data_IF_794869477812
#
_entry.id   IF_794869477812
#
_cell.length_a   1.000
_cell.length_b   1.000
_cell.length_c   1.000
_cell.angle_alpha   90.00
_cell.angle_beta   90.00
_cell.angle_gamma   90.00
#
_symmetry.space_group_name_H-M   'P 1'
#
loop_
_entity.id
_entity.type
_entity.pdbx_description
1 polymer ?
#
# COMPACT_ATOMS: atom_id res chain seq x y z
N UNK A 1 -8.94 8.75 2.80
CA UNK A 1 -7.96 8.00 2.26
C UNK A 1 -8.23 6.73 1.77
N UNK A 2 -7.88 6.35 0.09
CA UNK A 2 -8.45 4.98 0.07
C UNK A 2 -7.33 3.97 0.35
N UNK A 3 -7.68 2.82 0.58
CA UNK A 3 -6.75 1.96 1.29
C UNK A 3 -6.28 1.07 -0.18
N UNK A 4 -5.39 0.64 -0.54
CA UNK A 4 -4.68 -0.37 -1.19
C UNK A 4 -5.37 -1.27 -1.32
N UNK A 5 -5.76 -1.89 -0.27
CA UNK A 5 -6.20 -3.38 -0.44
C UNK A 5 -7.87 -3.00 -1.63
N UNK A 6 -8.53 -2.20 -1.43
CA UNK A 6 -9.51 -1.85 -1.60
C UNK A 6 -9.64 -1.85 -3.53
N UNK A 7 -8.72 -0.83 -3.86
CA UNK A 7 -8.23 -0.86 -5.08
C UNK A 7 -7.71 -1.75 -5.94
N UNK A 8 -6.91 -3.46 -5.01
CA UNK A 8 -6.56 -4.31 -5.35
C UNK A 8 -7.67 -5.52 -5.73
N UNK A 9 -8.40 -5.65 -4.23
CA UNK A 9 -9.56 -6.49 -4.88
C UNK A 9 -10.44 -6.15 -5.89
N UNK A 10 -10.77 -5.13 -5.96
CA UNK A 10 -12.20 -4.38 -6.62
C UNK A 10 -11.69 -3.02 -7.70
N UNK A 11 -10.63 -3.08 -8.62
CA UNK A 11 -9.94 -2.32 -9.61
C UNK A 11 -11.09 -1.66 -9.97
N UNK A 12 -12.26 -2.11 -10.62
CA UNK A 12 -12.99 -1.70 -11.95
C UNK A 12 -13.88 -0.92 -11.33
N UNK A 13 -14.41 -1.47 -10.19
CA UNK A 13 -15.03 -0.95 -8.86
C UNK A 13 -14.93 0.72 -8.83
N UNK A 14 -13.54 0.45 -8.32
CA UNK A 14 -13.13 1.78 -7.38
C UNK A 14 -12.97 2.80 -8.56
N UNK A 15 -12.19 2.42 -10.01
CA UNK A 15 -11.95 3.18 -11.40
C UNK A 15 -13.78 3.71 -11.63
N UNK A 16 -14.92 2.75 -11.45
CA UNK A 16 -15.65 3.51 -12.37
C UNK A 16 -16.64 4.20 -11.51
N UNK A 17 -16.07 4.29 -10.04
CA UNK A 17 -16.62 5.46 -8.75
C UNK A 17 -15.40 6.58 -9.14
N UNK A 18 -14.52 6.57 -8.81
CA UNK A 18 -13.44 7.83 -9.41
C UNK A 18 -13.78 8.18 -10.84
N UNK A 19 -14.23 7.84 -11.68
CA UNK A 19 -14.76 8.49 -12.81
C UNK A 19 -16.01 9.09 -13.26
N UNK A 20 -17.18 8.74 -11.75
CA UNK A 20 -18.39 9.46 -11.11
C UNK A 20 -17.92 10.97 -11.23
N UNK A 21 -16.59 11.30 -10.58
CA UNK A 21 -16.24 12.25 -10.11
C UNK A 21 -15.26 13.33 -10.94
N UNK A 22 -15.08 12.54 -11.93
CA UNK A 22 -14.20 13.63 -12.89
C UNK A 22 -13.63 12.42 -14.27
N UNK A 23 -14.42 11.81 -15.52
CA UNK A 23 -14.11 10.75 -16.23
C UNK A 23 -12.73 10.97 -16.78
N UNK A 24 -12.15 9.89 -16.44
CA UNK A 24 -10.46 10.05 -17.08
C UNK A 24 -9.57 11.00 -16.20
N UNK A 25 -9.95 11.61 -15.50
CA UNK A 25 -9.38 12.48 -14.19
C UNK A 25 -8.14 11.77 -12.93
N UNK A 26 -8.55 10.48 -13.03
CA UNK A 26 -7.92 9.70 -12.16
C UNK A 26 -7.75 8.18 -12.53
N UNK A 27 -6.47 7.90 -12.33
CA UNK A 27 -6.29 6.67 -13.10
C UNK A 27 -5.12 5.48 -11.95
N UNK A 28 -6.16 4.40 -11.63
CA UNK A 28 -5.33 3.76 -10.86
C UNK A 28 -4.62 2.70 -11.26
N UNK A 29 -4.36 2.61 -12.66
CA UNK A 29 -3.20 1.66 -13.25
C UNK A 29 -1.83 1.72 -12.90
N UNK A 30 -1.14 3.23 -12.52
CA UNK A 30 -0.09 3.40 -12.03
C UNK A 30 0.02 2.65 -10.31
N UNK A 31 -1.04 2.87 -9.83
CA UNK A 31 -1.12 2.14 -8.88
C UNK A 31 -0.76 0.57 -8.56
N UNK A 32 -1.49 0.23 -8.96
CA UNK A 32 -1.56 -1.31 -8.94
C UNK A 32 -0.23 -2.05 -9.94
N UNK A 33 0.49 -1.22 -10.75
CA UNK A 33 1.80 -1.44 -11.27
C UNK A 33 3.07 -1.49 -10.16
N UNK A 34 2.75 -0.25 -9.20
CA UNK A 34 3.59 -0.06 -8.23
C UNK A 34 2.85 -1.21 -7.34
N UNK A 35 1.97 -1.32 -6.86
CA UNK A 35 1.88 -2.77 -6.24
C UNK A 35 2.11 -3.84 -5.88
N UNK A 36 2.08 -3.88 -7.65
CA UNK A 36 2.42 -5.47 -7.81
C UNK A 36 4.09 -6.01 -7.83
N UNK A 37 4.93 -4.47 -8.15
CA UNK A 37 6.15 -4.50 -7.89
C UNK A 37 6.67 -4.51 -6.61
N UNK A 38 6.00 -3.91 -5.37
CA UNK A 38 6.22 -3.88 -4.06
C UNK A 38 6.14 -6.04 -3.34
N UNK A 39 4.94 -5.73 -3.85
CA UNK A 39 4.62 -7.24 -3.52
C UNK A 39 5.55 -8.92 -4.13
N UNK A 40 6.18 -8.23 -5.23
CA UNK A 40 7.36 -9.06 -5.87
C UNK A 40 8.68 -8.93 -5.17
N UNK A 41 8.81 -7.06 -4.38
CA UNK A 41 10.25 -7.27 -3.48
C UNK A 41 10.06 -8.15 -2.06
N UNK A 42 8.45 -7.94 -1.86
CA UNK A 42 8.27 -8.49 -0.35
C UNK A 42 8.57 -10.37 -0.24
N UNK A 43 8.01 -10.53 -1.40
CA UNK A 43 8.41 -12.42 -1.57
C UNK A 43 9.53 -12.46 -1.35
N UNK A 44 10.55 -11.48 -2.62
CA UNK A 44 11.87 -12.06 -2.56
C UNK A 44 12.70 -11.46 -1.35
N UNK A 45 12.46 -10.62 -0.45
CA UNK A 45 13.07 -10.56 1.07
C UNK A 45 12.15 -11.45 2.03
N UNK A 46 11.32 -11.76 1.50
CA UNK A 46 10.25 -12.96 2.59
C UNK A 46 11.74 -14.53 2.17
N UNK A 47 11.55 -14.89 1.28
CA UNK A 47 12.24 -16.13 0.80
C UNK A 47 14.39 -15.66 1.16
N UNK A 48 14.42 -14.37 1.11
CA UNK A 48 16.21 -14.08 1.87
C UNK A 48 16.28 -14.10 2.67
N UNK A 49 15.44 -13.71 3.76
CA UNK A 49 15.10 -13.64 5.43
C UNK A 49 14.74 -15.55 5.25
N UNK A 50 14.00 -16.00 4.88
CA UNK A 50 13.90 -17.86 5.39
C UNK A 50 15.44 -18.36 5.37
N UNK A 51 16.13 -18.02 4.18
CA UNK A 51 17.32 -18.28 3.71
C UNK A 51 18.42 -18.07 4.90
N UNK A 52 18.37 -16.77 5.00
CA UNK A 52 19.32 -16.36 6.55
C UNK A 52 19.37 -17.13 7.34
N UNK A 53 17.68 -17.49 8.07
CA UNK A 53 17.38 -18.00 8.94
C UNK A 53 17.55 -19.51 9.19
N UNK A 54 17.62 -20.03 8.04
CA UNK A 54 18.26 -21.63 7.58
C UNK A 54 19.63 -21.55 7.51
N UNK A 55 20.62 -20.87 7.12
CA UNK A 55 21.92 -20.57 7.17
C UNK A 55 22.60 -20.46 8.64
N UNK A 56 21.99 -19.77 9.70
CA UNK A 56 21.87 -19.38 10.70
C UNK A 56 21.70 -20.91 11.71
N UNK A 57 20.81 -21.53 11.45
CA UNK A 57 20.56 -22.93 11.95
C UNK A 57 21.55 -24.10 11.38
N UNK A 58 22.18 -24.13 10.94
CA UNK A 58 22.50 -24.81 9.68
C UNK A 58 24.09 -24.20 10.74
N UNK A 59 24.92 -23.38 10.30
CA UNK A 59 25.95 -23.03 11.40
C UNK A 59 25.86 -23.58 13.13
N UNK A 60 25.11 -23.55 13.64
CA UNK A 60 24.66 -23.29 14.77
C UNK A 60 24.31 -24.79 15.37
N UNK A 61 23.97 -25.52 13.83
CA UNK A 61 23.97 -27.06 14.51
C UNK A 61 25.56 -27.39 14.18
N UNK A 62 26.20 -27.11 13.07
CA UNK A 62 27.50 -27.50 12.73
C UNK A 62 28.55 -27.12 14.21
N UNK A 63 28.41 -26.32 14.55
CA UNK A 63 29.01 -25.85 15.83
C UNK A 63 28.68 -26.42 16.42
N UNK A 64 27.58 -26.79 17.11
CA UNK A 64 27.39 -27.85 18.16
C UNK A 64 27.76 -29.37 18.17
N UNK A 65 28.01 -29.72 16.77
CA UNK A 65 28.37 -30.79 16.68
C UNK A 65 30.25 -31.08 16.61
N UNK A 66 30.83 -30.02 17.24
CA UNK A 66 31.80 -30.03 17.42
C UNK A 66 33.13 -29.44 16.22
N UNK A 67 32.20 -29.40 15.03
CA UNK A 67 33.02 -28.55 13.70
C UNK A 67 33.71 -27.10 14.37
N UNK A 68 35.12 -26.50 13.59
CA UNK A 68 36.03 -25.73 14.41
C UNK A 68 34.77 -24.60 13.34
N UNK A 69 34.90 -23.72 14.18
CA UNK A 69 34.18 -22.13 13.34
C UNK A 69 35.32 -22.02 12.03
N UNK A 70 36.27 -21.96 12.25
CA UNK A 70 36.82 -21.77 11.04
C UNK A 70 37.49 -23.16 9.96
N UNK A 71 36.34 -24.14 10.09
CA UNK A 71 35.83 -25.13 8.82
C UNK A 71 35.54 -24.92 7.67
N UNK A 72 35.92 -24.93 6.41
CA UNK A 72 35.46 -24.92 4.93
C UNK A 72 34.13 -24.73 5.21
N UNK A 73 33.37 -25.92 5.75
CA UNK A 73 32.23 -25.58 5.42
C UNK A 73 31.58 -24.45 6.26
N UNK A 74 32.13 -24.49 7.78
CA UNK A 74 30.73 -23.36 8.23
C UNK A 74 31.64 -21.63 7.51
N UNK A 75 32.96 -21.98 7.15
CA UNK A 75 32.98 -20.75 6.46
C UNK A 75 32.48 -20.25 4.77
N UNK A 76 31.77 -21.18 4.22
CA UNK A 76 30.87 -21.37 3.30
C UNK A 76 29.54 -20.73 3.53
N UNK A 77 29.40 -20.93 4.66
CA UNK A 77 27.91 -20.86 5.18
C UNK A 77 27.50 -19.20 5.63
N UNK A 78 29.01 -18.71 6.51
CA UNK A 78 29.18 -17.72 6.68
C UNK A 78 29.03 -16.43 5.05
N UNK A 79 30.02 -17.37 4.52
CA UNK A 79 29.71 -16.36 3.12
C UNK A 79 28.79 -15.92 2.38
N UNK A 80 28.17 -17.30 2.48
CA UNK A 80 26.77 -17.50 1.83
C UNK A 80 25.62 -16.10 2.45
N UNK A 81 26.07 -16.66 4.21
CA UNK A 81 24.79 -15.65 4.84
C UNK A 81 25.19 -13.95 4.55
N UNK A 82 26.36 -13.71 4.69
CA UNK A 82 26.84 -12.42 4.22
C UNK A 82 26.46 -11.83 3.02
N UNK A 83 26.61 -12.84 1.74
CA UNK A 83 25.95 -12.52 0.98
C UNK A 83 24.04 -12.24 0.59
N UNK A 84 23.85 -12.95 1.72
CA UNK A 84 21.91 -12.83 1.89
C UNK A 84 22.03 -11.70 2.12
N UNK A 85 22.76 -11.52 3.49
CA UNK A 85 22.54 -10.02 4.00
C UNK A 85 22.72 -8.58 3.18
N UNK A 86 23.98 -8.49 2.37
CA UNK A 86 23.94 -7.59 1.57
C UNK A 86 22.72 -7.46 0.65
N UNK A 87 22.21 -8.65 0.10
CA UNK A 87 20.69 -8.61 -1.15
C UNK A 87 19.63 -7.81 0.13
N UNK A 88 19.47 -8.47 1.27
CA UNK A 88 18.27 -7.78 1.97
C UNK A 88 18.43 -6.08 2.41
N UNK A 89 19.72 -5.57 2.65
CA UNK A 89 20.37 -4.36 2.49
C UNK A 89 19.82 -3.28 0.88
N UNK A 90 20.11 -3.94 0.09
CA UNK A 90 20.08 -3.42 -1.39
C UNK A 90 18.33 -3.15 -1.56
N UNK A 91 17.23 -4.47 -1.08
CA UNK A 91 16.06 -4.07 -1.02
C UNK A 91 15.64 -3.37 -0.39
N UNK A 92 15.78 -3.23 0.76
CA UNK A 92 14.99 -1.69 1.68
C UNK A 92 15.32 -0.59 1.40
N UNK A 93 16.11 0.06 0.46
CA UNK A 93 15.63 1.43 0.08
C UNK A 93 15.08 1.65 -1.03
N UNK A 94 14.97 0.56 -1.96
CA UNK A 94 14.07 -0.06 -3.22
C UNK A 94 11.97 -0.21 -2.60
N UNK A 95 11.74 -0.67 -1.65
CA UNK A 95 10.90 -1.06 -0.83
C UNK A 95 10.80 -0.07 0.07
N UNK A 96 11.24 1.03 0.70
CA UNK A 96 11.00 2.70 0.89
C UNK A 96 10.64 3.68 -0.28
N UNK A 97 11.38 3.34 -0.96
CA UNK A 97 10.73 4.22 -2.46
C UNK A 97 9.45 3.68 -3.02
N UNK A 98 9.33 2.62 -3.09
CA UNK A 98 7.73 1.97 -3.63
C UNK A 98 6.67 2.40 -2.72
N UNK A 99 6.81 2.09 -1.15
CA UNK A 99 5.98 2.53 -0.32
C UNK A 99 5.44 4.08 -0.04
N UNK A 100 6.82 4.68 -0.79
CA UNK A 100 6.78 6.76 -0.46
C UNK A 100 5.84 6.57 -2.28
N UNK A 101 6.11 6.11 -3.03
CA UNK A 101 5.44 6.81 -4.21
C UNK A 101 4.29 5.92 -4.19
N UNK A 102 3.34 5.00 -3.85
CA UNK A 102 2.26 4.26 -3.74
C UNK A 102 1.53 5.29 -2.80
N UNK A 103 1.82 5.75 -1.63
CA UNK A 103 1.14 6.59 -0.55
C UNK A 103 1.27 7.95 -1.71
N UNK A 104 2.14 8.81 -2.50
CA UNK A 104 1.67 9.17 -2.96
C UNK A 104 0.97 9.88 -4.04
N UNK A 105 0.64 9.05 -4.40
CA UNK A 105 -0.29 8.18 -5.75
C UNK A 105 -1.82 8.09 -5.25
N UNK A 106 -1.97 7.13 -3.89
CA UNK A 106 -3.39 7.41 -3.37
C UNK A 106 -3.39 8.87 -2.68
N UNK A 107 -2.58 9.49 -1.91
CA UNK A 107 -3.26 10.40 -1.70
C UNK A 107 -3.60 11.69 -2.63
N UNK A 108 -3.17 11.32 -4.07
CA UNK A 108 -4.09 12.24 -4.86
C UNK A 108 -5.40 11.65 -5.41
N UNK A 109 -5.74 10.82 -5.00
CA UNK A 109 -7.14 9.92 -5.32
C UNK A 109 -8.27 11.24 -4.33
N UNK A 110 -9.46 10.98 -4.73
CA UNK A 110 -10.46 11.65 -3.52
C UNK A 110 -11.23 10.26 -3.36
N UNK A 111 -11.96 10.82 -2.03
CA UNK A 111 -12.46 9.50 -1.39
C UNK A 111 -13.66 9.03 -2.46
N UNK A 112 -14.47 7.44 -2.50
CA UNK A 112 -15.34 7.04 -3.29
C UNK A 112 -16.26 7.70 -2.96
N UNK A 113 -17.25 8.23 -4.10
CA UNK A 113 -18.62 8.88 -3.71
C UNK A 113 -19.32 7.13 -3.33
N UNK A 114 -20.52 7.59 -2.25
CA UNK A 114 -21.46 6.88 -1.74
C UNK A 114 -22.30 6.02 -3.13
N UNK A 115 -23.24 4.59 -3.04
CA UNK A 115 -23.83 4.84 -3.86
C UNK A 115 -25.06 5.43 -3.85
N UNK A 116 -25.44 6.27 -2.86
CA UNK A 116 -26.52 7.29 -3.04
C UNK A 116 -26.42 8.39 -3.52
N UNK A 117 -25.23 9.02 -3.75
CA UNK A 117 -24.68 10.29 -3.87
C UNK A 117 -24.87 10.53 -5.21
N UNK A 118 -26.09 11.39 -5.42
CA UNK A 118 -26.60 11.76 -7.07
C UNK A 118 -25.06 12.38 -7.46
N UNK A 119 -25.03 12.11 -9.00
CA UNK A 119 -24.40 11.91 -9.95
C UNK A 119 -24.32 13.50 -10.48
N UNK A 120 -23.60 14.80 -10.56
CA UNK A 120 -23.73 15.73 -10.80
C UNK A 120 -22.59 16.35 -11.18
N UNK A 121 -22.38 17.81 -11.91
CA UNK A 121 -21.18 18.34 -12.46
C UNK A 121 -20.55 19.72 -11.82
N UNK A 122 -21.84 20.16 -11.06
CA UNK A 122 -22.08 21.82 -10.39
C UNK A 122 -22.95 22.04 -9.29
N UNK A 123 -22.91 22.13 -8.70
CA UNK A 123 -23.63 22.92 -7.30
C UNK A 123 -25.14 22.85 -7.97
N UNK A 124 -25.49 23.50 -9.08
CA UNK A 124 -26.69 23.08 -9.91
C UNK A 124 -27.53 22.17 -9.35
N UNK A 125 -26.50 21.05 -9.49
CA UNK A 125 -27.43 19.64 -9.73
C UNK A 125 -27.38 19.03 -8.55
N UNK A 126 -27.28 19.55 -6.97
CA UNK A 126 -27.17 18.74 -5.67
C UNK A 126 -28.57 18.83 -5.41
N UNK A 127 -29.32 17.85 -5.01
CA UNK A 127 -30.04 17.22 -4.46
C UNK A 127 -30.23 17.47 -3.36
N UNK A 128 -31.33 18.19 -2.62
CA UNK A 128 -31.75 18.31 -1.33
C UNK A 128 -32.06 17.08 -0.65
N UNK A 129 -31.23 16.43 -0.12
CA UNK A 129 -31.88 15.19 0.77
C UNK A 129 -32.74 15.11 1.86
N UNK A 130 -32.74 16.53 2.37
CA UNK A 130 -33.22 16.50 3.89
C UNK A 130 -33.06 18.28 4.26
N UNK A 131 -34.38 18.84 4.40
CA UNK A 131 -34.50 19.96 5.37
C UNK A 131 -34.44 19.89 7.01
N UNK A 132 -34.14 20.55 8.02
CA UNK A 132 -33.71 20.36 9.16
C UNK A 132 -34.12 21.85 9.37
N UNK A 133 -34.68 22.27 10.83
CA UNK A 133 -34.53 23.67 11.31
C UNK A 133 -35.66 24.71 10.60
N UNK A 134 -36.88 24.10 10.25
CA UNK A 134 -37.70 25.18 8.86
C UNK A 134 -38.03 25.86 10.47
N UNK A 135 -39.07 25.02 11.44
CA UNK A 135 -39.20 25.69 12.81
C UNK A 135 -38.34 26.54 13.44
N UNK A 136 -37.33 26.81 13.35
CA UNK A 136 -36.52 28.32 13.86
C UNK A 136 -36.26 29.11 13.13
N UNK A 137 -36.64 29.32 12.01
CA UNK A 137 -36.24 30.43 11.16
C UNK A 137 -37.10 31.67 11.34
N UNK A 138 -36.45 32.70 12.14
CA UNK A 138 -37.03 33.75 12.24
C UNK A 138 -38.17 34.38 11.55
N UNK A 139 -38.87 34.34 12.06
CA UNK A 139 -40.17 35.09 11.54
C UNK A 139 -40.40 36.68 10.72
N UNK A 140 -39.18 37.50 11.83
CA UNK A 140 -38.92 38.35 11.50
C UNK A 140 -37.49 38.86 10.92
N UNK A 141 -36.86 39.08 9.89
CA UNK A 141 -35.59 38.85 9.69
C UNK A 141 -34.97 40.47 10.15
N UNK A 142 -35.75 41.34 10.94
CA UNK A 142 -35.15 42.26 11.31
C UNK A 142 -34.23 42.65 12.67
N UNK A 143 -34.20 41.40 13.27
CA UNK A 143 -33.28 40.72 14.46
C UNK A 143 -32.09 40.23 14.06
N UNK A 144 -31.29 40.54 13.33
CA UNK A 144 -30.13 40.66 12.97
C UNK A 144 -29.34 41.48 12.76
#
# INVERSE_FOLDING_TARGET
>A
MLDIRQIRENPELVQTKLDLRGAGAYDIQPILALDGRQRELESTRSQLQARSNEIGKLVGEQMRAGVAANAPEIQTLKDEGNHVKAQLNELEPAERELKAQITTLILQLPNLPSDTTPIGKSEDENVELRKWGDEYIPTNPQIL
#
